data_IF_323793819992
#
_entry.id   IF_323793819992
#
_cell.length_a   1.000
_cell.length_b   1.000
_cell.length_c   1.000
_cell.angle_alpha   90.00
_cell.angle_beta   90.00
_cell.angle_gamma   90.00
#
_symmetry.space_group_name_H-M   'P 1'
#
loop_
_entity.id
_entity.type
_entity.pdbx_description
1 polymer ?
#
# COMPACT_ATOMS: atom_id res chain seq x y z
N UNK A 1 13.32 26.89 -11.91
CA UNK A 1 13.22 25.42 -11.43
C UNK A 1 13.32 24.41 -12.33
N UNK A 2 14.01 23.64 -11.83
CA UNK A 2 14.81 22.19 -12.69
C UNK A 2 13.50 21.01 -13.18
N UNK A 3 12.74 21.22 -14.69
CA UNK A 3 11.76 20.35 -14.59
C UNK A 3 12.34 19.35 -14.78
N UNK A 4 12.01 17.93 -14.05
CA UNK A 4 12.28 16.68 -13.82
C UNK A 4 11.20 15.95 -14.43
N UNK A 5 11.11 15.36 -16.01
CA UNK A 5 10.56 14.56 -16.21
C UNK A 5 10.73 13.45 -16.29
N UNK A 6 9.29 12.60 -16.22
CA UNK A 6 9.28 10.68 -15.92
C UNK A 6 8.47 10.48 -16.82
N UNK A 7 8.94 9.24 -17.58
CA UNK A 7 8.44 8.42 -18.97
C UNK A 7 7.20 7.66 -18.19
N UNK A 8 7.43 7.41 -16.84
CA UNK A 8 5.79 6.61 -15.88
C UNK A 8 5.79 7.10 -14.69
N UNK A 9 4.80 8.11 -14.33
CA UNK A 9 4.35 7.87 -12.73
C UNK A 9 3.15 7.06 -12.33
N UNK A 10 3.70 6.42 -11.58
CA UNK A 10 3.19 5.21 -11.01
C UNK A 10 2.54 6.33 -8.91
N UNK A 11 0.69 5.62 -9.28
CA UNK A 11 0.23 6.25 -7.92
C UNK A 11 0.12 4.82 -6.87
N UNK A 12 0.82 4.61 -5.95
CA UNK A 12 0.99 3.79 -4.97
C UNK A 12 1.94 2.37 -5.06
N UNK A 13 2.62 2.19 -3.83
CA UNK A 13 3.78 1.26 -4.39
C UNK A 13 2.79 0.13 -3.39
N UNK A 14 1.67 -0.36 -3.53
CA UNK A 14 1.12 -1.93 -3.10
C UNK A 14 1.54 -3.15 -4.05
N UNK A 15 1.20 -4.08 -3.97
CA UNK A 15 1.29 -5.02 -4.58
C UNK A 15 1.59 -4.65 -6.33
N UNK A 16 0.65 -4.64 -7.03
CA UNK A 16 0.76 -4.03 -8.49
C UNK A 16 2.20 -2.96 -8.39
N UNK A 17 2.10 -1.70 -7.40
CA UNK A 17 2.71 -1.00 -8.19
C UNK A 17 3.86 -1.61 -8.05
N UNK A 18 4.46 -1.79 -7.00
CA UNK A 18 5.81 -2.25 -6.41
C UNK A 18 6.09 -3.21 -7.73
N UNK A 19 5.63 -4.01 -8.09
CA UNK A 19 5.64 -5.18 -9.36
C UNK A 19 5.79 -4.66 -10.55
N UNK A 20 5.02 -3.04 -10.83
CA UNK A 20 5.43 -2.99 -12.33
C UNK A 20 6.52 -1.59 -12.35
N UNK A 21 6.57 -0.98 -11.43
CA UNK A 21 7.79 -0.07 -11.01
C UNK A 21 9.15 -1.01 -11.11
N UNK A 22 9.31 -2.41 -10.53
CA UNK A 22 10.32 -3.11 -11.15
C UNK A 22 10.77 -2.93 -12.34
N UNK A 23 9.50 -3.44 -13.17
CA UNK A 23 9.37 -4.02 -14.08
C UNK A 23 10.12 -3.10 -14.94
N UNK A 24 9.30 -1.88 -15.10
CA UNK A 24 9.26 -0.67 -16.21
C UNK A 24 10.89 -0.04 -15.63
N UNK A 25 11.22 0.25 -14.30
CA UNK A 25 12.41 0.27 -14.27
C UNK A 25 13.86 -0.75 -14.69
N UNK A 26 13.52 -1.48 -14.85
CA UNK A 26 14.18 -2.74 -14.84
C UNK A 26 15.68 -3.01 -16.11
N UNK A 27 15.06 -1.79 -17.17
CA UNK A 27 16.44 -1.85 -18.44
C UNK A 27 16.80 -0.68 -18.59
N UNK A 28 16.99 0.12 -17.39
CA UNK A 28 17.20 1.38 -17.56
C UNK A 28 16.79 2.58 -18.42
N UNK A 29 16.04 2.14 -19.07
CA UNK A 29 14.87 2.97 -20.53
C UNK A 29 14.07 3.78 -20.26
N UNK A 30 13.57 3.80 -18.94
CA UNK A 30 12.57 4.39 -18.09
C UNK A 30 12.89 5.13 -17.06
N UNK A 31 12.62 6.65 -17.29
CA UNK A 31 12.56 7.21 -16.00
C UNK A 31 11.08 7.13 -14.89
N UNK A 32 11.30 6.21 -13.99
CA UNK A 32 10.19 5.53 -13.36
C UNK A 32 9.40 7.03 -12.01
N UNK A 33 8.70 7.05 -11.95
CA UNK A 33 8.52 8.07 -10.53
C UNK A 33 7.35 7.18 -9.85
N UNK A 34 7.62 6.45 -8.95
CA UNK A 34 7.05 6.23 -7.47
C UNK A 34 6.59 6.41 -6.52
N UNK A 35 5.58 6.71 -6.40
CA UNK A 35 4.61 7.59 -5.13
C UNK A 35 4.06 6.66 -4.33
N UNK A 36 4.23 6.62 -2.48
CA UNK A 36 3.50 5.87 -1.94
C UNK A 36 3.09 7.02 -0.61
N UNK A 37 2.09 6.88 -0.30
CA UNK A 37 1.92 7.62 0.78
C UNK A 37 2.09 7.43 2.17
N UNK A 38 2.10 6.30 2.31
CA UNK A 38 2.83 5.08 3.31
C UNK A 38 4.52 5.60 4.01
N UNK A 39 4.61 4.74 4.91
CA UNK A 39 6.25 4.46 5.43
C UNK A 39 6.79 3.86 3.80
N UNK A 40 8.26 3.84 4.46
CA UNK A 40 8.78 2.94 3.48
C UNK A 40 8.90 1.22 4.23
N UNK A 41 8.65 0.96 5.83
CA UNK A 41 8.53 -0.04 6.57
C UNK A 41 7.66 0.38 8.30
N UNK A 42 7.30 -0.52 8.85
CA UNK A 42 7.00 -1.06 9.97
C UNK A 42 7.83 -1.83 10.63
N UNK A 43 8.16 -1.54 11.97
CA UNK A 43 8.91 -3.11 12.41
C UNK A 43 8.16 -4.53 12.65
N UNK A 44 6.81 -4.59 13.02
CA UNK A 44 5.74 -5.56 12.75
C UNK A 44 5.43 -5.93 10.89
N UNK A 45 6.03 -5.44 10.06
CA UNK A 45 5.75 -5.63 8.75
C UNK A 45 6.57 -6.50 7.90
N UNK A 46 8.08 -7.23 8.83
CA UNK A 46 8.45 -8.14 8.22
C UNK A 46 8.31 -9.27 9.20
N UNK A 47 7.72 -9.32 10.14
CA UNK A 47 7.30 -10.37 11.26
C UNK A 47 5.90 -11.62 10.75
N UNK A 48 5.80 -12.25 9.89
CA UNK A 48 4.78 -12.89 9.39
C UNK A 48 3.49 -12.64 10.74
N UNK A 49 3.19 -13.17 11.81
CA UNK A 49 2.31 -12.98 12.80
C UNK A 49 2.39 -11.29 13.44
N UNK A 50 3.29 -10.62 12.59
CA UNK A 50 3.13 -9.09 13.24
C UNK A 50 1.76 -8.32 12.14
N UNK A 51 1.40 -8.70 11.62
CA UNK A 51 0.28 -8.17 11.04
C UNK A 51 -1.06 -7.63 11.73
N UNK A 52 -1.52 -9.25 13.07
CA UNK A 52 -2.36 -8.80 13.72
C UNK A 52 -1.89 -7.45 14.58
N UNK A 53 -0.50 -7.14 14.48
CA UNK A 53 -0.56 -5.56 15.06
C UNK A 53 -0.20 -4.42 14.12
N UNK A 54 -0.78 -4.74 13.12
CA UNK A 54 -0.82 -3.55 12.13
C UNK A 54 -2.57 -3.72 11.35
N UNK A 55 -3.35 -4.52 11.16
CA UNK A 55 -4.57 -4.47 10.97
C UNK A 55 -5.63 -3.72 11.40
N UNK A 56 -4.63 -3.06 12.13
CA UNK A 56 -5.59 -1.54 13.13
C UNK A 56 -4.65 -0.44 13.22
N UNK A 57 -3.86 -0.44 12.55
CA UNK A 57 -3.02 0.48 13.06
C UNK A 57 -2.40 1.26 11.90
N UNK A 58 -3.03 3.07 12.25
CA UNK A 58 -2.56 3.91 11.17
C UNK A 58 -1.41 4.59 10.74
N UNK A 59 -0.59 3.99 11.58
CA UNK A 59 0.92 4.11 10.96
C UNK A 59 1.26 2.97 9.44
N UNK A 60 0.51 2.34 9.44
CA UNK A 60 1.14 0.99 8.30
C UNK A 60 -0.36 0.45 7.56
N UNK A 61 -1.79 1.17 8.03
CA UNK A 61 -3.54 1.17 7.55
C UNK A 61 -4.00 1.97 7.22
N UNK A 62 -4.79 2.22 6.46
CA UNK A 62 -5.73 3.22 5.78
C UNK A 62 -6.79 3.11 6.77
N UNK A 63 -7.49 2.22 7.74
CA UNK A 63 -8.14 1.88 8.45
C UNK A 63 -9.86 2.75 8.04
N UNK A 64 -9.99 1.64 6.55
CA UNK A 64 -11.31 2.23 5.99
C UNK A 64 -12.66 1.27 6.70
N UNK A 65 -13.47 1.25 6.75
CA UNK A 65 -14.55 0.73 7.16
C UNK A 65 -15.75 1.23 5.97
N UNK A 66 -17.00 0.10 5.86
CA UNK A 66 -17.84 0.06 5.12
C UNK A 66 -19.08 0.98 5.58
N UNK A 67 -19.74 1.32 4.73
CA UNK A 67 -20.72 2.14 5.29
C UNK A 67 -22.24 1.10 5.78
N UNK A 68 -22.97 1.40 6.84
CA UNK A 68 -23.75 0.41 7.41
C UNK A 68 -24.84 -0.18 6.23
N UNK A 69 -25.33 -1.53 6.54
CA UNK A 69 -26.07 -1.88 5.03
C UNK A 69 -26.99 -2.92 5.74
N UNK A 70 -28.23 -2.98 5.28
CA UNK A 70 -28.96 -4.35 5.93
C UNK A 70 -28.65 -5.47 5.78
N UNK A 71 -27.66 -6.04 4.89
CA UNK A 71 -27.48 -7.30 4.78
C UNK A 71 -26.42 -7.63 5.47
N UNK A 72 -25.52 -6.48 6.30
CA UNK A 72 -25.11 -6.37 7.55
C UNK A 72 -25.26 -6.77 9.11
N UNK A 73 -26.43 -6.27 9.11
CA UNK A 73 -27.22 -6.15 10.12
C UNK A 73 -27.11 -4.60 10.65
N UNK A 74 -26.71 -3.72 10.00
CA UNK A 74 -26.64 -2.14 9.67
C UNK A 74 -25.18 -2.06 10.60
N UNK A 75 -23.96 -3.10 10.02
CA UNK A 75 -22.80 -3.19 11.10
C UNK A 75 -21.84 -2.26 9.73
N UNK A 76 -21.11 -1.21 10.58
CA UNK A 76 -19.91 -1.23 9.99
C UNK A 76 -18.58 -1.81 9.61
N UNK A 77 -18.32 -2.13 8.86
CA UNK A 77 -17.81 -3.91 8.15
C UNK A 77 -15.80 -2.99 8.13
N UNK A 78 -15.03 -3.43 8.95
CA UNK A 78 -13.57 -2.56 8.71
C UNK A 78 -13.01 -3.24 8.05
N UNK A 79 -12.52 -2.24 6.93
CA UNK A 79 -11.95 -2.45 5.31
C UNK A 79 -10.33 -2.04 5.35
N UNK A 80 -9.52 -3.58 6.03
CA UNK A 80 -8.31 -3.12 6.18
C UNK A 80 -7.27 -2.82 4.80
N UNK A 81 -6.73 -1.69 5.07
CA UNK A 81 -5.74 -1.48 3.46
C UNK A 81 -3.93 -0.87 3.68
N UNK A 82 -3.38 -1.83 3.05
CA UNK A 82 -1.94 -0.92 3.90
C UNK A 82 -1.66 0.71 3.49
N UNK A 83 -0.69 0.81 4.25
CA UNK A 83 -0.58 2.30 4.13
C UNK A 83 1.01 2.06 4.30
N UNK A 84 2.08 1.45 3.30
CA UNK A 84 3.06 1.34 3.47
C UNK A 84 3.84 0.98 1.80
N UNK A 85 5.18 1.11 1.75
CA UNK A 85 5.62 0.46 0.29
C UNK A 85 5.43 -0.99 0.55
N UNK A 86 5.45 -1.49 -0.62
CA UNK A 86 4.20 -3.02 -0.70
C UNK A 86 2.85 -2.80 -0.32
N UNK A 87 2.39 -1.65 0.12
CA UNK A 87 0.81 -1.43 0.73
C UNK A 87 0.57 -2.94 0.99
N UNK A 88 -1.02 -3.43 0.57
CA UNK A 88 -1.80 -4.37 1.45
C UNK A 88 -0.72 -5.57 1.40
N UNK A 89 0.21 -6.02 1.01
CA UNK A 89 1.02 -7.23 0.51
C UNK A 89 2.19 -7.14 2.41
N UNK A 90 2.13 -5.56 2.87
CA UNK A 90 2.98 -5.55 3.64
C UNK A 90 2.32 -5.50 5.66
N UNK A 91 0.93 -6.62 4.72
CA UNK A 91 0.02 -6.00 6.37
C UNK A 91 -0.83 -7.32 6.57
N UNK A 92 -0.36 -8.42 5.07
CA UNK A 92 -1.57 -9.23 4.93
C UNK A 92 -1.06 -10.52 5.81
N UNK A 93 -2.27 -11.65 5.90
CA UNK A 93 -1.56 -12.85 6.85
C UNK A 93 -0.21 -13.49 6.20
N UNK A 94 0.08 -13.19 4.88
CA UNK A 94 1.54 -13.97 4.34
C UNK A 94 2.00 -12.95 2.97
#
# INVERSE_FOLDING_TARGET
>A
MNETTYDFVIVGAGSAGSAIANRLSANGRHQVLLLEAGRPSHPWSRIPVGFAKLINNPAANWCYESEPEDSTGNRRIPVPRGRLLGGSSSINGM
#
